data_IF_127911830277
#
_entry.id   IF_127911830277
#
_cell.length_a   1.000
_cell.length_b   1.000
_cell.length_c   1.000
_cell.angle_alpha   90.00
_cell.angle_beta   90.00
_cell.angle_gamma   90.00
#
_symmetry.space_group_name_H-M   'P 1'
#
loop_
_entity.id
_entity.type
_entity.pdbx_description
1 polymer ?
#
# COMPACT_ATOMS: atom_id res chain seq x y z
N UNK A 1 1.48 8.54 -13.28
CA UNK A 1 1.38 9.59 -12.13
C UNK A 1 0.77 11.04 -12.50
N UNK A 2 0.16 11.64 -13.74
CA UNK A 2 -0.96 11.96 -14.12
C UNK A 2 -2.15 11.60 -13.68
N UNK A 3 -2.61 10.33 -14.32
CA UNK A 3 -3.44 9.52 -13.21
C UNK A 3 -3.73 9.61 -11.93
N UNK A 4 -3.11 9.52 -11.07
CA UNK A 4 -3.25 10.16 -9.12
C UNK A 4 -3.67 11.58 -9.24
N UNK A 5 -3.01 12.26 -9.87
CA UNK A 5 -2.90 13.78 -9.59
C UNK A 5 -4.59 13.84 -10.11
N UNK A 6 -5.07 13.34 -11.80
CA UNK A 6 -6.46 13.67 -12.37
C UNK A 6 -7.16 12.79 -11.06
N UNK A 7 -6.81 11.84 -10.53
CA UNK A 7 -8.03 11.14 -9.41
C UNK A 7 -8.36 12.08 -8.41
N UNK A 8 -7.29 12.97 -8.02
CA UNK A 8 -7.17 14.03 -6.58
C UNK A 8 -8.07 15.36 -7.03
N UNK A 9 -7.81 15.71 -8.91
CA UNK A 9 -8.38 16.97 -9.14
C UNK A 9 -9.88 16.50 -9.78
N UNK A 10 -9.94 15.08 -10.16
CA UNK A 10 -11.51 14.65 -10.07
C UNK A 10 -12.52 14.57 -8.76
N UNK A 11 -11.99 14.84 -7.27
CA UNK A 11 -12.11 14.67 -6.00
C UNK A 11 -12.51 13.04 -5.43
N UNK A 12 -12.20 12.30 -6.63
CA UNK A 12 -12.35 10.69 -5.70
C UNK A 12 -11.67 10.45 -4.72
N UNK A 13 -11.07 11.45 -3.65
CA UNK A 13 -10.32 10.98 -2.17
C UNK A 13 -11.54 12.48 -1.26
N UNK A 14 -12.00 13.44 -1.83
CA UNK A 14 -12.51 14.53 -1.21
C UNK A 14 -14.04 13.78 -0.24
N UNK A 15 -14.53 12.59 -0.52
CA UNK A 15 -15.84 12.45 0.24
C UNK A 15 -15.65 11.02 0.43
N UNK A 16 -14.60 10.11 1.23
CA UNK A 16 -14.67 9.05 1.28
C UNK A 16 -15.53 8.86 2.48
N UNK A 17 -15.85 7.14 2.22
CA UNK A 17 -17.12 6.78 3.91
C UNK A 17 -15.94 6.78 4.87
N UNK A 18 -16.42 6.90 5.98
CA UNK A 18 -16.15 7.18 7.42
C UNK A 18 -16.28 5.69 8.04
N UNK A 19 -15.13 5.27 8.42
CA UNK A 19 -14.90 3.89 9.05
C UNK A 19 -14.73 3.95 9.77
N UNK A 20 -15.33 3.76 11.45
CA UNK A 20 -14.68 3.62 12.57
C UNK A 20 -14.21 2.25 12.85
N UNK A 21 -13.44 1.95 13.59
CA UNK A 21 -12.65 0.45 13.79
C UNK A 21 -11.19 0.50 14.52
N UNK A 22 -11.30 0.11 15.55
CA UNK A 22 -9.92 -0.29 15.95
C UNK A 22 -8.48 -0.08 14.91
N UNK A 23 -7.88 0.30 15.11
CA UNK A 23 -6.57 0.58 14.76
C UNK A 23 -5.64 -1.13 15.09
N UNK A 24 -4.77 -1.27 13.85
CA UNK A 24 -3.67 -2.69 14.03
C UNK A 24 -2.61 -2.20 14.02
N UNK A 25 -1.32 -2.41 14.10
CA UNK A 25 0.07 -2.36 13.91
C UNK A 25 0.49 -3.37 12.82
N UNK A 26 0.71 -3.16 12.02
CA UNK A 26 1.36 -3.92 10.75
C UNK A 26 2.48 -4.45 11.15
N UNK A 27 3.62 -3.06 11.92
CA UNK A 27 4.69 -3.76 12.24
C UNK A 27 4.58 -4.66 13.51
N UNK A 28 4.22 -4.80 14.61
CA UNK A 28 3.86 -5.82 15.46
C UNK A 28 3.11 -6.61 14.81
N UNK A 29 2.24 -6.96 14.07
CA UNK A 29 1.80 -7.86 13.75
C UNK A 29 3.20 -9.09 12.97
N UNK A 30 3.65 -8.29 12.25
CA UNK A 30 4.52 -9.15 11.69
C UNK A 30 5.98 -9.97 12.48
N UNK A 31 6.10 -8.71 13.59
CA UNK A 31 7.04 -9.20 14.67
C UNK A 31 6.69 -10.42 15.34
N UNK A 32 5.32 -10.38 15.72
CA UNK A 32 4.65 -11.97 16.28
C UNK A 32 3.79 -12.97 15.60
N UNK A 33 4.59 -12.95 14.52
CA UNK A 33 3.74 -14.19 13.30
C UNK A 33 5.04 -15.05 13.88
N UNK A 34 4.48 -16.32 14.14
CA UNK A 34 5.48 -17.53 14.40
C UNK A 34 6.29 -18.35 13.43
N UNK A 35 5.46 -17.87 11.68
CA UNK A 35 5.89 -18.20 10.71
C UNK A 35 6.14 -16.64 9.87
N UNK A 36 6.49 -17.00 8.68
CA UNK A 36 6.38 -15.33 7.76
C UNK A 36 4.99 -15.23 7.69
N UNK A 37 5.14 -13.80 7.51
CA UNK A 37 4.23 -13.27 7.74
C UNK A 37 3.68 -12.85 6.42
N UNK A 38 2.40 -13.65 5.94
CA UNK A 38 1.90 -13.53 4.55
C UNK A 38 0.90 -11.89 4.72
N UNK A 39 1.22 -10.87 4.12
CA UNK A 39 0.57 -9.95 3.20
C UNK A 39 -0.29 -10.28 2.09
N UNK A 40 -1.47 -10.58 2.11
CA UNK A 40 -2.33 -11.51 1.00
C UNK A 40 -3.29 -9.75 0.44
N UNK A 41 -2.94 -9.79 -1.31
CA UNK A 41 -3.27 -8.69 -1.64
C UNK A 41 -5.24 -9.32 -2.66
N UNK A 42 -5.61 -7.75 -2.19
CA UNK A 42 -7.29 -8.08 -3.19
C UNK A 42 -6.90 -6.91 -4.63
N UNK A 43 -6.48 -6.98 -5.55
CA UNK A 43 -6.36 -6.96 -6.97
C UNK A 43 -7.31 -7.67 -7.83
N UNK A 44 -7.85 -6.76 -8.93
CA UNK A 44 -8.88 -6.97 -10.19
C UNK A 44 -8.25 -6.75 -10.96
N UNK A 45 -7.48 -6.05 -11.26
CA UNK A 45 -6.54 -5.51 -12.37
C UNK A 45 -5.33 -5.24 -12.19
N UNK A 46 -4.49 -5.22 -13.37
CA UNK A 46 -3.20 -5.01 -13.25
C UNK A 46 -2.33 -4.05 -14.94
N UNK A 47 -2.17 -3.32 -14.45
CA UNK A 47 -1.12 -2.90 -16.01
C UNK A 47 -0.65 -4.45 -16.84
N UNK A 48 0.25 -4.89 -16.11
CA UNK A 48 0.63 -5.77 -16.82
C UNK A 48 0.11 -7.56 -17.38
N UNK A 49 -0.99 -7.56 -16.68
CA UNK A 49 -1.79 -8.76 -16.68
C UNK A 49 -3.25 -8.58 -16.99
N UNK A 50 -3.78 -7.13 -17.19
CA UNK A 50 -4.86 -6.55 -17.48
C UNK A 50 -6.34 -7.21 -16.20
N UNK A 51 -7.58 -7.75 -16.55
CA UNK A 51 -8.19 -8.08 -16.01
C UNK A 51 -7.74 -9.61 -15.18
N UNK A 52 -7.68 -9.89 -14.22
CA UNK A 52 -7.12 -10.97 -13.07
C UNK A 52 -8.22 -11.27 -12.54
N UNK A 53 -9.40 -10.68 -11.75
CA UNK A 53 -10.57 -11.39 -11.76
C UNK A 53 -11.57 -10.76 -12.51
N UNK A 54 -13.06 -11.09 -12.78
CA UNK A 54 -13.82 -10.74 -13.52
C UNK A 54 -15.02 -10.41 -12.36
N UNK A 55 -15.10 -9.67 -11.45
CA UNK A 55 -16.10 -9.59 -10.23
C UNK A 55 -15.70 -10.28 -9.32
N UNK A 56 -16.25 -9.97 -8.10
CA UNK A 56 -15.96 -10.60 -6.87
C UNK A 56 -16.58 -9.53 -5.60
N UNK A 57 -17.01 -10.31 -4.45
CA UNK A 57 -17.56 -9.42 -3.64
C UNK A 57 -16.21 -8.78 -2.65
N UNK A 58 -15.21 -7.43 -2.37
CA UNK A 58 -14.13 -7.74 -1.89
C UNK A 58 -13.72 -7.97 -0.36
N UNK A 59 -15.18 -7.90 0.56
CA UNK A 59 -15.19 -8.28 1.51
C UNK A 59 -15.19 -9.91 1.78
N UNK A 60 -15.59 -10.66 0.67
CA UNK A 60 -15.75 -12.20 0.68
C UNK A 60 -14.36 -12.83 0.63
N UNK A 61 -13.57 -11.91 -0.35
CA UNK A 61 -12.32 -12.49 -0.78
C UNK A 61 -11.37 -12.20 0.44
N UNK A 62 -11.83 -10.99 1.17
CA UNK A 62 -10.95 -10.16 2.91
C UNK A 62 -11.04 -11.62 3.74
N UNK A 63 -12.62 -12.67 4.25
CA UNK A 63 -12.53 -13.30 4.74
C UNK A 63 -11.99 -14.44 4.57
N UNK A 64 -11.66 -14.90 2.98
CA UNK A 64 -11.17 -15.87 2.85
C UNK A 64 -10.12 -15.84 2.59
N UNK A 65 -8.85 -14.51 2.66
CA UNK A 65 -8.20 -14.40 3.17
C UNK A 65 -7.36 -14.42 4.51
N UNK A 66 -8.26 -14.46 5.22
CA UNK A 66 -7.80 -13.47 6.85
C UNK A 66 -7.88 -15.35 7.59
N UNK A 67 -9.09 -16.03 7.03
CA UNK A 67 -9.65 -17.42 7.37
C UNK A 67 -8.23 -18.28 6.98
N UNK A 68 -7.80 -17.95 5.48
CA UNK A 68 -6.38 -18.19 5.44
C UNK A 68 -5.25 -18.10 6.20
N UNK A 69 -5.14 -17.36 7.04
CA UNK A 69 -4.12 -17.30 7.66
C UNK A 69 -3.21 -15.96 7.88
N UNK A 70 -3.96 -15.17 6.49
CA UNK A 70 -3.14 -13.78 6.02
C UNK A 70 -2.93 -12.99 7.37
N UNK A 71 -1.54 -12.55 7.51
CA UNK A 71 -1.31 -11.58 8.45
C UNK A 71 -1.78 -9.91 8.35
N UNK A 72 -2.07 -9.35 7.37
CA UNK A 72 -2.41 -8.63 6.85
C UNK A 72 -3.14 -8.43 5.48
N UNK A 73 -3.73 -7.38 4.80
CA UNK A 73 -4.32 -7.39 3.32
C UNK A 73 -4.14 -6.14 3.02
N UNK A 74 -3.36 -6.54 2.24
CA UNK A 74 -3.62 -4.96 1.18
C UNK A 74 -4.47 -4.95 -0.53
N UNK A 75 -4.95 -3.80 -0.47
CA UNK A 75 -6.30 -3.89 -0.96
C UNK A 75 -6.04 -2.14 -1.61
N UNK A 76 -6.50 -2.74 -3.70
CA UNK A 76 -5.66 -1.78 -4.14
C UNK A 76 -6.85 -0.36 -4.21
N UNK A 77 -6.90 0.52 -4.06
CA UNK A 77 -7.45 1.75 -4.82
C UNK A 77 -7.71 2.69 -5.67
N UNK A 78 -6.18 2.45 -6.39
CA UNK A 78 -6.19 3.47 -7.49
C UNK A 78 -7.25 2.63 -8.56
N UNK A 79 -8.18 3.35 -8.91
CA UNK A 79 -9.30 2.91 -9.68
C UNK A 79 -9.04 2.74 -11.23
N UNK A 80 -8.24 3.47 -11.61
CA UNK A 80 -7.93 3.10 -13.37
C UNK A 80 -7.19 2.09 -13.85
N UNK A 81 -6.03 1.73 -13.30
CA UNK A 81 -4.91 0.71 -13.70
C UNK A 81 -5.81 -0.29 -12.94
N UNK A 82 -5.82 -0.73 -11.73
CA UNK A 82 -5.77 -1.90 -10.54
C UNK A 82 -7.42 -2.22 -10.49
N UNK A 83 -7.88 -1.06 -10.89
CA UNK A 83 -10.04 -1.44 -10.61
C UNK A 83 -10.10 -1.38 -9.18
N UNK A 84 -9.38 -1.11 -8.31
CA UNK A 84 -9.51 -0.53 -7.27
C UNK A 84 -10.70 0.35 -6.45
N UNK A 85 -10.69 0.19 -5.35
CA UNK A 85 -12.22 1.25 -4.69
C UNK A 85 -12.09 1.81 -3.37
N UNK A 86 -12.04 2.95 -3.27
CA UNK A 86 -12.30 3.26 -1.74
C UNK A 86 -13.28 2.97 -0.91
N UNK A 87 -14.48 3.07 -2.00
CA UNK A 87 -16.23 1.92 -0.98
C UNK A 87 -15.27 0.74 -1.03
N UNK A 88 -14.70 -0.11 -1.36
CA UNK A 88 -14.53 -1.02 -1.58
C UNK A 88 -13.73 -1.50 -0.09
N UNK A 89 -12.56 -1.08 0.19
CA UNK A 89 -11.65 -0.69 0.90
C UNK A 89 -12.16 -0.57 1.84
N UNK A 90 -13.14 0.70 2.48
CA UNK A 90 -14.19 0.81 3.97
C UNK A 90 -15.14 -0.60 3.66
N UNK A 91 -15.78 -1.31 2.87
CA UNK A 91 -16.53 -2.46 3.22
C UNK A 91 -15.55 -3.29 3.85
N UNK A 92 -14.46 -3.75 3.55
CA UNK A 92 -13.78 -4.52 4.04
C UNK A 92 -12.83 -4.17 5.64
N UNK A 93 -12.82 -2.91 5.80
CA UNK A 93 -12.57 -2.87 6.56
C UNK A 93 -13.62 -2.50 8.20
N UNK A 94 -14.76 -2.59 7.75
CA UNK A 94 -15.87 -2.77 8.24
C UNK A 94 -16.31 -4.13 9.11
N UNK A 95 -15.48 -4.94 8.14
CA UNK A 95 -15.53 -6.55 8.72
C UNK A 95 -14.20 -6.91 8.65
N UNK A 96 -13.13 -6.89 8.85
CA UNK A 96 -11.67 -7.61 8.88
C UNK A 96 -10.94 -6.93 10.41
N UNK A 97 -10.25 -7.48 11.25
CA UNK A 97 -9.52 -7.34 12.35
C UNK A 97 -8.29 -7.58 11.49
N UNK A 98 -8.04 -7.16 10.60
CA UNK A 98 -6.24 -7.24 10.50
C UNK A 98 -6.02 -5.92 9.96
N UNK A 99 -4.51 -6.10 10.25
CA UNK A 99 -3.59 -4.79 9.47
C UNK A 99 -4.17 -4.75 8.32
N UNK A 100 -4.93 -3.48 7.84
CA UNK A 100 -5.33 -3.01 6.22
C UNK A 100 -4.56 -1.84 5.76
N UNK A 101 -3.61 -2.30 4.52
CA UNK A 101 -3.05 -1.25 3.85
C UNK A 101 -3.52 -1.18 2.78
N UNK A 102 -3.76 0.34 2.67
CA UNK A 102 -4.26 1.49 1.79
C UNK A 102 -2.75 1.42 0.16
N UNK A 103 -3.54 0.49 -0.51
CA UNK A 103 -2.13 0.26 -2.06
C UNK A 103 -2.85 1.43 -3.04
N UNK A 104 -1.91 2.31 -2.91
CA UNK A 104 -2.59 3.26 -4.30
C UNK A 104 -1.23 3.97 -4.74
N UNK A 105 -1.12 4.70 -5.64
CA UNK A 105 0.08 5.55 -5.87
C UNK A 105 -0.33 6.80 -5.09
N UNK A 106 0.66 7.16 -3.98
CA UNK A 106 0.04 8.20 -2.93
C UNK A 106 1.23 9.12 -3.33
N UNK A 107 0.54 10.35 -3.80
CA UNK A 107 1.87 11.78 -4.42
C UNK A 107 0.98 13.18 -3.30
N UNK A 108 -0.37 12.97 -2.65
CA UNK A 108 -0.88 14.35 -1.73
C UNK A 108 -1.49 13.42 -0.13
N UNK A 109 -1.44 14.70 0.31
CA UNK A 109 -1.68 14.49 2.26
C UNK A 109 -3.82 14.24 1.26
N UNK A 110 -4.36 14.89 0.64
CA UNK A 110 -5.77 14.17 0.41
C UNK A 110 -5.81 12.42 0.19
N UNK A 111 -5.25 12.15 -0.34
CA UNK A 111 -4.91 10.52 -0.40
C UNK A 111 -4.54 10.24 1.13
N UNK A 112 -3.73 10.58 1.84
CA UNK A 112 -3.73 10.09 3.01
C UNK A 112 -4.77 10.13 4.45
N UNK A 113 -5.46 11.51 4.07
CA UNK A 113 -6.58 11.97 4.87
C UNK A 113 -7.71 11.45 4.37
N UNK A 114 -8.06 10.34 3.12
CA UNK A 114 -8.81 9.57 2.37
C UNK A 114 -8.40 8.20 3.62
N UNK A 115 -7.64 7.42 3.23
CA UNK A 115 -6.84 6.58 3.95
C UNK A 115 -7.19 6.14 5.30
N UNK A 116 -7.09 7.36 5.94
CA UNK A 116 -7.73 7.40 7.28
C UNK A 116 -9.11 7.27 7.55
N UNK A 117 -9.54 7.96 7.02
CA UNK A 117 -11.12 8.00 6.91
C UNK A 117 -12.09 6.62 6.75
N UNK A 118 -10.96 6.11 5.57
CA UNK A 118 -11.61 4.60 5.27
C UNK A 118 -11.50 3.47 5.95
N UNK A 119 -10.43 3.78 7.21
CA UNK A 119 -10.10 2.87 8.50
C UNK A 119 -8.74 2.16 7.97
N UNK A 120 -7.75 2.66 7.17
CA UNK A 120 -6.62 2.22 6.81
C UNK A 120 -5.75 2.20 7.71
N UNK A 121 -4.95 1.37 8.27
CA UNK A 121 -4.08 1.01 9.25
C UNK A 121 -2.43 1.30 9.00
N UNK A 122 -2.50 1.22 7.28
CA UNK A 122 -0.98 1.36 6.82
C UNK A 122 -1.11 2.01 5.29
N UNK A 123 -0.25 2.75 4.69
CA UNK A 123 -0.28 3.79 3.20
C UNK A 123 0.98 3.12 3.15
N UNK A 124 1.29 2.71 1.56
CA UNK A 124 2.30 2.28 0.77
C UNK A 124 2.62 3.55 0.41
N UNK A 125 4.32 4.08 -0.22
CA UNK A 125 4.40 5.24 -0.28
C UNK A 125 5.72 4.63 -1.56
N UNK A 126 5.93 4.61 -2.63
CA UNK A 126 6.66 4.42 -3.25
C UNK A 126 8.23 5.28 -3.66
N UNK A 127 9.22 5.03 -3.27
CA UNK A 127 10.93 5.55 -3.18
C UNK A 127 10.83 6.68 -4.58
N UNK A 128 10.77 5.51 -5.49
CA UNK A 128 10.98 5.87 -7.13
C UNK A 128 10.16 7.54 -7.46
N UNK A 129 8.88 7.29 -6.71
CA UNK A 129 8.24 8.68 -7.07
C UNK A 129 8.26 9.92 -6.55
N UNK A 130 9.33 10.37 -5.36
CA UNK A 130 9.80 11.07 -5.17
C UNK A 130 11.33 11.67 -5.25
N UNK A 131 12.00 10.72 -5.44
CA UNK A 131 13.17 10.85 -6.13
C UNK A 131 13.26 11.19 -7.66
N UNK A 132 12.18 11.13 -8.27
CA UNK A 132 11.68 11.47 -9.68
C UNK A 132 11.17 12.75 -9.48
N UNK A 133 10.83 13.47 -8.20
CA UNK A 133 10.25 14.91 -8.42
C UNK A 133 8.76 14.55 -8.86
N UNK A 134 7.99 13.27 -9.03
CA UNK A 134 6.37 13.35 -9.42
C UNK A 134 5.99 13.43 -8.40
N UNK A 135 6.07 13.58 -7.48
CA UNK A 135 5.12 14.58 -5.94
C UNK A 135 5.83 15.92 -5.77
N UNK A 136 4.35 16.84 -5.80
CA UNK A 136 4.86 18.47 -5.25
C UNK A 136 5.03 18.39 -3.34
N UNK A 137 4.43 17.17 -2.80
CA UNK A 137 4.73 16.97 -1.73
C UNK A 137 6.00 15.91 -1.10
N UNK A 138 6.75 16.37 -0.43
CA UNK A 138 8.03 15.38 0.16
C UNK A 138 8.20 14.05 0.50
N UNK A 139 8.76 12.98 0.13
CA UNK A 139 8.48 11.95 1.07
C UNK A 139 8.43 12.14 2.56
N UNK A 140 9.30 12.89 2.99
CA UNK A 140 9.60 13.13 4.42
C UNK A 140 7.88 14.11 5.06
N UNK A 141 7.66 14.69 4.63
CA UNK A 141 6.26 15.57 4.79
C UNK A 141 5.09 14.12 4.94
N UNK A 142 5.11 13.65 4.03
CA UNK A 142 4.00 12.84 3.63
C UNK A 142 4.27 11.54 4.50
N UNK A 143 5.64 11.04 4.84
CA UNK A 143 5.58 10.25 6.00
C UNK A 143 5.38 10.65 7.09
N UNK A 144 5.73 11.83 7.77
CA UNK A 144 5.43 12.61 8.96
C UNK A 144 3.94 12.78 8.81
N UNK A 145 3.25 13.34 8.29
CA UNK A 145 1.69 13.53 7.63
C UNK A 145 1.39 12.68 8.28
N UNK A 146 1.93 11.12 7.58
CA UNK A 146 0.89 9.24 8.17
C UNK A 146 0.56 9.34 9.27
N UNK A 147 1.69 9.74 10.00
CA UNK A 147 1.82 9.47 11.32
C UNK A 147 1.13 10.57 12.03
N UNK A 148 1.42 11.41 11.34
CA UNK A 148 -0.02 12.44 13.00
C UNK A 148 -1.34 12.03 12.39
N UNK A 149 -1.58 11.07 11.53
CA UNK A 149 -2.84 10.28 11.13
C UNK A 149 -2.99 9.07 11.79
N UNK A 150 -2.41 8.60 12.36
CA UNK A 150 -1.73 7.43 13.21
C UNK A 150 -1.94 6.07 12.54
N UNK A 151 -1.50 6.47 11.13
CA UNK A 151 -1.29 5.29 10.37
C UNK A 151 0.39 5.07 9.61
N UNK A 152 0.98 3.63 10.03
CA UNK A 152 2.07 3.31 9.52
C UNK A 152 2.65 3.31 8.16
N UNK A 153 3.44 3.27 7.85
CA UNK A 153 4.10 3.66 6.11
C UNK A 153 5.16 2.22 5.94
N UNK A 154 4.18 1.81 5.07
CA UNK A 154 5.60 1.26 4.26
C UNK A 154 6.14 2.05 3.19
N UNK A 155 7.46 1.41 2.67
CA UNK A 155 8.19 2.76 2.15
C UNK A 155 8.70 1.63 1.01
N UNK A 156 8.31 1.96 -0.23
CA UNK A 156 8.44 0.46 -1.65
C UNK A 156 9.74 1.35 -2.16
N UNK A 157 10.70 0.00 -2.62
CA UNK A 157 11.88 0.18 -2.96
C UNK A 157 12.17 -1.00 -4.20
N UNK A 158 12.72 -0.38 -5.22
CA UNK A 158 13.00 -1.46 -5.98
C UNK A 158 14.41 -1.40 -6.39
N UNK A 159 15.38 -0.72 -6.02
CA UNK A 159 16.95 -0.99 -5.95
C UNK A 159 17.78 -0.80 -4.60
N UNK A 160 18.74 -1.50 -4.92
CA UNK A 160 19.96 -1.29 -3.74
C UNK A 160 19.95 0.95 -3.17
N UNK A 161 20.13 1.53 -3.94
CA UNK A 161 20.08 2.51 -3.77
C UNK A 161 19.37 3.22 -3.02
N UNK A 162 17.87 2.63 -3.68
CA UNK A 162 16.50 3.22 -2.93
C UNK A 162 16.48 2.14 -1.37
N UNK A 163 16.86 1.43 -1.72
CA UNK A 163 17.00 0.82 -0.22
C UNK A 163 17.43 1.48 0.76
N UNK A 164 18.75 1.73 0.41
CA UNK A 164 19.61 2.02 1.36
C UNK A 164 19.14 3.69 2.19
N UNK A 165 18.72 4.45 0.97
CA UNK A 165 17.71 5.36 1.28
C UNK A 165 16.83 5.47 2.20
N UNK A 166 15.56 4.36 2.19
CA UNK A 166 14.72 4.08 2.50
C UNK A 166 15.10 3.53 4.02
N UNK A 167 15.75 2.63 4.53
CA UNK A 167 16.32 2.11 5.65
C UNK A 167 16.42 3.20 6.74
N UNK A 168 17.28 4.58 6.37
CA UNK A 168 17.34 6.02 6.92
C UNK A 168 16.07 6.68 6.94
N UNK A 169 14.92 6.61 6.40
CA UNK A 169 14.03 7.35 6.45
C UNK A 169 13.12 6.63 7.57
N UNK A 170 11.95 7.69 8.32
CA UNK A 170 11.57 7.30 9.10
C UNK A 170 10.18 7.07 8.66
N UNK A 171 9.82 5.93 7.81
CA UNK A 171 9.33 4.97 7.58
C UNK A 171 9.14 3.57 8.38
N UNK A 172 7.91 3.09 8.43
CA UNK A 172 8.44 2.08 9.76
C UNK A 172 8.46 1.15 9.21
N UNK A 173 8.22 0.36 8.04
CA UNK A 173 8.71 -0.85 7.39
C UNK A 173 9.16 -0.66 5.84
N UNK A 174 10.12 -1.25 5.45
CA UNK A 174 10.65 -1.00 3.68
C UNK A 174 10.16 -2.46 3.56
N UNK A 175 9.14 -2.16 2.58
CA UNK A 175 9.39 -3.04 0.97
C UNK A 175 10.19 -3.31 0.03
N UNK A 176 10.31 -4.50 -0.22
CA UNK A 176 11.75 -4.69 -1.48
C UNK A 176 10.40 -5.19 -2.71
N UNK A 177 10.16 -4.40 -3.69
CA UNK A 177 9.68 -4.72 -4.88
C UNK A 177 9.93 -5.28 -6.13
N UNK A 178 10.11 -6.61 -6.35
CA UNK A 178 11.15 -7.79 -7.43
C UNK A 178 9.98 -7.23 -8.43
N UNK A 179 9.52 -6.68 -8.87
CA UNK A 179 8.84 -6.44 -10.03
C UNK A 179 9.29 -4.51 -10.53
N UNK A 180 10.36 -4.65 -11.70
CA UNK A 180 11.07 -3.27 -12.20
C UNK A 180 9.90 -2.76 -12.95
N UNK A 181 9.57 -1.68 -12.38
CA UNK A 181 8.29 -0.52 -12.50
C UNK A 181 8.70 -0.49 -14.32
N UNK A 182 9.49 -0.21 -14.87
CA UNK A 182 9.46 0.00 -16.45
C UNK A 182 8.76 -1.36 -17.58
N UNK A 183 10.01 -2.11 -17.18
CA UNK A 183 9.97 -3.40 -17.76
C UNK A 183 8.65 -4.49 -17.67
N UNK A 184 8.45 -4.37 -16.60
CA UNK A 184 7.39 -4.69 -15.62
C UNK A 184 7.74 -6.06 -15.37
N UNK A 185 8.88 -6.50 -15.84
CA UNK A 185 9.37 -8.13 -15.25
C UNK A 185 9.77 -8.24 -13.61
N UNK A 186 9.27 -9.55 -13.91
CA UNK A 186 9.72 -10.00 -11.80
C UNK A 186 10.99 -10.66 -12.31
N UNK A 187 11.83 -10.18 -10.92
CA UNK A 187 13.13 -10.84 -10.41
C UNK A 187 13.27 -10.95 -8.99
N UNK A 188 13.10 -12.50 -8.87
CA UNK A 188 12.95 -12.64 -7.26
C UNK A 188 14.42 -12.59 -7.02
N UNK A 189 15.83 -12.42 -7.76
CA UNK A 189 16.65 -12.42 -7.13
C UNK A 189 16.83 -10.94 -6.40
N UNK A 190 16.15 -10.12 -6.71
CA UNK A 190 16.19 -8.31 -6.93
C UNK A 190 15.97 -8.86 -5.13
N UNK A 191 15.36 -9.19 -4.15
CA UNK A 191 15.29 -9.04 -3.15
C UNK A 191 16.54 -9.80 -2.51
N UNK A 192 16.91 -10.71 -2.87
CA UNK A 192 18.52 -11.19 -2.29
C UNK A 192 19.67 -10.37 -2.57
N UNK A 193 19.37 -9.88 -3.91
CA UNK A 193 21.15 -9.05 -3.92
C UNK A 193 20.83 -8.09 -3.53
N UNK A 194 19.78 -7.35 -2.71
CA UNK A 194 19.76 -5.72 -2.27
C UNK A 194 20.15 -6.58 -0.44
N UNK A 195 19.75 -7.64 0.02
CA UNK A 195 20.07 -7.53 1.36
C UNK A 195 21.54 -9.26 1.42
N UNK A 196 21.66 -9.42 0.41
CA UNK A 196 22.31 -9.98 0.22
C UNK A 196 24.11 -9.19 0.27
N UNK A 197 23.94 -8.21 0.26
CA UNK A 197 24.89 -6.68 0.03
C UNK A 197 24.78 -6.35 1.50
N UNK A 198 24.07 -7.04 2.31
CA UNK A 198 23.87 -6.54 3.78
C UNK A 198 24.53 -6.70 5.25
N UNK A 199 25.98 -7.78 5.34
CA UNK A 199 26.22 -8.21 6.29
C UNK A 199 27.14 -7.85 6.76
#
# INVERSE_FOLDING_TARGET
>A
MGDAEINIMQGYYDNPPVVNRNSFSLKNAIKRANKAAVIAEIKFSSPSAGAIRNGGIPVEIAISMERGGATALSILTEPKHFNGSIKGFASVAKRINLPLIMKDIIVSKKQIDAAHKIGSDVVLLIFTIFQKGYSSESLKELISYSHSKGLEVILECHSEEEFDSAITSDADIVGINNRDLRSFVVDLVTTEKILGTKN
#
